data_IF_627101787654
#
_entry.id   IF_627101787654
#
_cell.length_a   1.000
_cell.length_b   1.000
_cell.length_c   1.000
_cell.angle_alpha   90.00
_cell.angle_beta   90.00
_cell.angle_gamma   90.00
#
_symmetry.space_group_name_H-M   'P 1'
#
loop_
_entity.id
_entity.type
_entity.pdbx_description
1 polymer ?
#
# COMPACT_ATOMS: atom_id res chain seq x y z
N UNK A 1 6.12 15.84 10.14
CA UNK A 1 5.48 14.50 9.76
C UNK A 1 6.55 13.13 9.28
N UNK A 2 7.46 13.56 8.42
CA UNK A 2 8.30 12.29 7.87
C UNK A 2 9.14 11.59 9.00
N UNK A 3 9.67 12.38 9.86
CA UNK A 3 10.27 11.90 10.96
C UNK A 3 9.74 11.04 11.86
N UNK A 4 8.30 10.94 11.71
CA UNK A 4 7.42 10.46 12.62
C UNK A 4 7.06 9.04 12.00
N UNK A 5 7.01 9.06 10.69
CA UNK A 5 6.68 7.72 9.33
C UNK A 5 8.41 6.76 9.76
N UNK A 6 9.25 7.55 9.66
CA UNK A 6 10.35 7.01 9.68
C UNK A 6 10.55 6.25 10.93
N UNK A 7 10.30 6.54 12.43
CA UNK A 7 10.22 5.87 13.46
C UNK A 7 9.14 4.60 13.53
N UNK A 8 7.99 4.92 12.91
CA UNK A 8 7.36 4.07 12.85
C UNK A 8 7.34 2.97 12.20
N UNK A 9 8.09 2.88 11.17
CA UNK A 9 8.37 2.07 10.12
C UNK A 9 9.59 1.03 10.82
N UNK A 10 10.74 1.52 12.09
CA UNK A 10 11.53 1.08 11.93
C UNK A 10 11.39 0.45 13.35
N UNK A 11 9.93 0.19 14.18
CA UNK A 11 9.16 -0.34 15.23
C UNK A 11 9.70 0.50 16.52
N UNK A 12 10.05 1.75 16.50
CA UNK A 12 10.39 2.80 17.35
C UNK A 12 9.74 4.06 18.07
N UNK A 13 8.25 3.62 17.27
CA UNK A 13 7.63 4.46 17.76
C UNK A 13 6.67 4.66 18.96
N UNK A 14 6.18 3.20 18.86
CA UNK A 14 5.49 2.41 20.23
C UNK A 14 6.35 1.68 20.98
N UNK A 15 6.07 1.27 22.35
CA UNK A 15 7.23 0.36 23.40
C UNK A 15 6.30 -1.41 22.51
N UNK A 16 7.60 -1.99 22.13
CA UNK A 16 7.10 -3.60 21.67
C UNK A 16 6.78 -4.35 22.95
N UNK A 17 5.81 -5.59 22.69
CA UNK A 17 5.41 -6.48 23.66
C UNK A 17 5.71 -7.88 22.83
N UNK A 18 6.74 -8.35 24.06
CA UNK A 18 7.16 -9.47 23.13
C UNK A 18 6.19 -10.72 23.80
N UNK A 19 5.14 -10.88 23.85
CA UNK A 19 4.14 -11.04 24.12
C UNK A 19 3.29 -11.29 23.27
N UNK A 20 3.10 -10.61 22.15
CA UNK A 20 2.05 -10.28 21.35
C UNK A 20 1.97 -11.07 20.35
N UNK A 21 1.15 -11.55 19.80
CA UNK A 21 0.88 -12.35 18.66
C UNK A 21 1.99 -11.71 17.56
N UNK A 22 3.01 -12.62 16.98
CA UNK A 22 3.82 -11.89 16.14
C UNK A 22 2.76 -11.90 14.47
N UNK A 23 3.50 -11.22 13.69
CA UNK A 23 3.59 -10.92 12.47
C UNK A 23 3.19 -11.85 11.58
N UNK A 24 4.34 -12.61 11.80
CA UNK A 24 4.47 -14.08 11.20
C UNK A 24 2.67 -14.93 11.03
N UNK A 25 2.04 -15.30 12.18
CA UNK A 25 0.71 -15.47 12.55
C UNK A 25 -0.22 -14.52 11.98
N UNK A 26 -0.35 -13.48 11.54
CA UNK A 26 -1.02 -12.54 10.96
C UNK A 26 -0.73 -12.75 9.09
N UNK A 27 0.59 -12.85 8.47
CA UNK A 27 0.74 -13.32 7.41
C UNK A 27 0.41 -14.86 6.79
N UNK A 28 0.43 -15.92 7.96
CA UNK A 28 -0.32 -16.94 7.44
C UNK A 28 -1.87 -16.78 7.07
N UNK A 29 -2.91 -16.17 8.27
CA UNK A 29 -3.88 -15.59 8.51
C UNK A 29 -4.30 -15.19 6.69
N UNK A 30 -3.70 -13.71 6.43
CA UNK A 30 -3.90 -13.62 5.31
C UNK A 30 -3.29 -14.65 3.82
N UNK A 31 -2.81 -15.64 4.05
CA UNK A 31 -2.35 -16.06 3.02
C UNK A 31 -3.96 -17.24 2.69
N UNK A 32 -4.07 -17.24 3.93
CA UNK A 32 -5.37 -18.50 4.09
C UNK A 32 -6.82 -17.78 3.49
N UNK A 33 -6.78 -16.36 3.87
CA UNK A 33 -7.69 -15.35 3.44
C UNK A 33 -7.84 -15.23 1.96
N UNK A 34 -6.33 -14.93 1.48
CA UNK A 34 -6.37 -14.57 -0.03
C UNK A 34 -6.85 -16.30 -0.78
N UNK A 35 -6.41 -16.75 -0.18
CA UNK A 35 -6.72 -17.92 -1.49
C UNK A 35 -7.96 -18.58 -1.77
N UNK A 36 -9.01 -18.40 0.05
CA UNK A 36 -10.10 -18.11 -0.28
C UNK A 36 -10.93 -17.28 -1.00
N UNK A 37 -10.70 -15.97 -1.22
CA UNK A 37 -10.56 -14.90 -2.37
C UNK A 37 -10.36 -15.23 -3.93
N UNK A 38 -9.40 -15.97 -3.41
CA UNK A 38 -9.09 -16.74 -5.04
C UNK A 38 -10.04 -17.61 -5.10
N UNK A 39 -10.43 -18.55 -4.66
CA UNK A 39 -11.28 -19.89 -4.83
C UNK A 39 -12.84 -18.81 -5.18
N UNK A 40 -13.28 -18.23 -4.24
CA UNK A 40 -14.39 -17.22 -4.89
C UNK A 40 -14.35 -16.74 -6.26
N UNK A 41 -13.18 -16.21 -6.43
CA UNK A 41 -13.01 -15.46 -7.96
C UNK A 41 -13.02 -13.89 -8.10
N UNK A 42 -12.83 -13.48 -6.24
CA UNK A 42 -12.79 -12.34 -6.20
C UNK A 42 -11.71 -11.29 -6.02
N UNK A 43 -10.70 -11.77 -6.01
CA UNK A 43 -9.10 -11.47 -6.43
C UNK A 43 -8.32 -12.32 -7.62
N UNK A 44 -7.52 -12.27 -8.09
CA UNK A 44 -6.56 -12.67 -8.78
C UNK A 44 -4.79 -13.39 -7.71
N UNK A 45 -4.81 -14.56 -8.21
CA UNK A 45 -3.65 -14.86 -7.67
C UNK A 45 -2.43 -14.13 -8.41
N UNK A 46 -1.57 -13.92 -7.58
CA UNK A 46 -0.22 -13.54 -7.95
C UNK A 46 0.81 -14.57 -8.59
N UNK A 47 1.37 -13.81 -9.33
CA UNK A 47 2.14 -14.87 -10.34
C UNK A 47 3.60 -15.34 -9.46
N UNK A 48 3.90 -14.88 -8.03
CA UNK A 48 5.19 -14.94 -7.52
C UNK A 48 4.63 -14.70 -6.34
N UNK A 49 4.23 -15.63 -5.69
CA UNK A 49 3.98 -15.54 -4.10
C UNK A 49 5.19 -15.92 -3.63
N UNK A 50 5.60 -14.57 -2.38
CA UNK A 50 6.78 -14.71 -1.45
C UNK A 50 6.54 -14.91 -0.08
N UNK A 51 7.40 -15.52 0.14
CA UNK A 51 7.33 -15.76 1.59
C UNK A 51 8.86 -15.22 2.01
N UNK A 52 8.76 -13.94 2.88
CA UNK A 52 10.40 -13.82 3.57
C UNK A 52 9.80 -14.33 4.80
N UNK A 53 11.50 -15.23 5.15
CA UNK A 53 12.30 -15.63 6.92
C UNK A 53 12.95 -15.55 7.07
N UNK A 54 13.36 -15.75 8.42
CA UNK A 54 14.50 -15.53 9.48
C UNK A 54 15.21 -16.66 9.09
N UNK A 55 16.94 -16.74 8.76
CA UNK A 55 16.98 -18.23 8.92
C UNK A 55 18.48 -17.93 10.28
N UNK A 56 18.60 -19.47 10.24
CA UNK A 56 19.47 -19.54 11.68
C UNK A 56 20.40 -18.51 11.82
N UNK A 57 21.20 -18.39 10.87
CA UNK A 57 22.14 -17.55 10.21
C UNK A 57 22.04 -15.78 10.80
N UNK A 58 20.73 -16.09 11.11
CA UNK A 58 20.81 -14.32 11.08
C UNK A 58 20.11 -13.55 10.19
N UNK A 59 19.96 -14.54 9.08
CA UNK A 59 19.84 -14.04 7.44
C UNK A 59 18.41 -14.12 7.11
N UNK A 60 18.42 -12.59 5.57
CA UNK A 60 17.12 -13.04 5.56
C UNK A 60 16.63 -13.57 4.13
N UNK A 61 15.75 -14.41 3.87
CA UNK A 61 15.60 -15.44 3.04
C UNK A 61 13.69 -14.89 2.27
N UNK A 62 13.96 -14.82 0.95
CA UNK A 62 12.70 -14.95 0.27
C UNK A 62 12.51 -16.30 -0.53
N UNK A 63 11.33 -16.69 -0.31
CA UNK A 63 11.41 -18.00 -0.95
C UNK A 63 10.15 -17.67 -2.31
N UNK A 64 10.08 -17.90 -3.32
CA UNK A 64 9.14 -17.77 -4.22
C UNK A 64 9.23 -19.21 -4.97
N UNK A 65 8.17 -20.08 -5.07
CA UNK A 65 8.08 -21.32 -5.21
C UNK A 65 8.95 -22.05 -4.69
N UNK A 66 9.74 -22.78 -5.45
CA UNK A 66 10.74 -23.69 -4.92
C UNK A 66 12.16 -22.65 -5.01
N UNK A 67 12.55 -21.66 -5.21
CA UNK A 67 13.55 -21.02 -5.05
C UNK A 67 14.09 -20.28 -3.93
N UNK A 68 14.72 -20.56 -3.35
CA UNK A 68 15.22 -19.46 -1.83
C UNK A 68 16.46 -18.53 -2.35
N UNK A 69 16.33 -17.11 -2.10
CA UNK A 69 17.00 -16.45 -2.57
C UNK A 69 17.32 -15.68 -0.90
N UNK A 70 18.75 -15.31 -0.49
CA UNK A 70 19.35 -14.43 0.46
C UNK A 70 18.35 -12.64 -0.14
N UNK A 71 17.93 -12.02 0.95
CA UNK A 71 17.76 -10.57 0.21
C UNK A 71 18.22 -9.52 1.31
N UNK A 72 19.62 -9.74 2.12
CA UNK A 72 20.24 -9.27 3.26
C UNK A 72 20.58 -7.67 2.64
N UNK A 73 20.89 -7.68 1.44
CA UNK A 73 20.86 -6.67 0.35
C UNK A 73 19.79 -5.61 0.34
N UNK A 74 18.15 -6.00 0.33
CA UNK A 74 17.56 -4.88 0.61
C UNK A 74 17.00 -4.30 1.70
N UNK A 75 17.50 -4.94 2.22
CA UNK A 75 17.21 -4.97 4.18
C UNK A 75 18.06 -3.65 4.56
N UNK A 76 17.19 -2.84 4.80
CA UNK A 76 18.16 -0.76 5.59
C UNK A 76 18.26 -0.92 6.54
N UNK A 77 17.55 -1.75 7.47
CA UNK A 77 17.70 -1.86 8.98
C UNK A 77 16.89 -3.09 9.94
N UNK A 78 16.97 -3.30 11.45
CA UNK A 78 16.77 -4.28 11.51
C UNK A 78 14.81 -3.93 12.50
N UNK A 79 14.50 -4.97 12.64
CA UNK A 79 13.13 -4.81 13.16
C UNK A 79 13.04 -5.83 14.48
N UNK A 80 11.52 -5.09 15.06
CA UNK A 80 12.01 -5.89 16.20
C UNK A 80 11.47 -7.48 15.83
N UNK A 81 11.49 -8.41 16.88
CA UNK A 81 11.66 -9.66 16.47
C UNK A 81 10.04 -10.57 16.45
N UNK A 82 9.05 -9.76 16.92
CA UNK A 82 7.95 -9.80 16.43
C UNK A 82 7.15 -9.56 15.32
N UNK A 83 8.34 -8.38 14.46
CA UNK A 83 7.61 -8.77 13.28
C UNK A 83 8.01 -9.10 12.42
N UNK A 84 7.85 -8.73 10.93
CA UNK A 84 8.34 -9.38 9.75
C UNK A 84 8.52 -9.26 8.83
N UNK A 85 8.97 -8.97 7.39
CA UNK A 85 9.81 -8.54 6.55
C UNK A 85 8.69 -9.31 5.47
N UNK A 86 7.80 -8.51 4.60
CA UNK A 86 6.96 -9.04 3.41
C UNK A 86 7.10 -8.13 2.12
N UNK A 87 6.54 -8.76 1.50
CA UNK A 87 6.19 -7.87 0.07
C UNK A 87 4.92 -7.34 0.29
N UNK A 88 4.32 -5.90 -0.06
CA UNK A 88 3.44 -5.98 0.25
C UNK A 88 2.38 -6.16 -0.29
N UNK A 89 2.55 -7.06 -1.83
CA UNK A 89 1.86 -8.20 -2.33
C UNK A 89 1.00 -9.24 -2.04
N UNK A 90 1.79 -9.46 -0.44
CA UNK A 90 1.44 -10.83 0.41
C UNK A 90 0.04 -9.87 1.60
N UNK A 91 -0.02 -8.90 1.76
CA UNK A 91 -0.69 -8.28 2.27
C UNK A 91 -1.86 -7.19 1.71
N UNK A 92 -1.99 -6.98 0.37
CA UNK A 92 -2.55 -6.21 0.20
C UNK A 92 -3.50 -6.97 -1.49
N UNK A 93 -4.31 -6.54 -2.02
CA UNK A 93 -4.78 -7.20 -3.51
C UNK A 93 -4.49 -5.65 -4.88
N UNK A 94 -3.79 -5.65 -5.34
CA UNK A 94 -3.54 -4.48 -6.16
C UNK A 94 -3.78 -4.57 -7.54
N UNK A 95 -4.47 -3.46 -8.16
CA UNK A 95 -5.43 -2.89 -9.36
C UNK A 95 -5.00 -2.11 -9.79
N UNK A 96 -4.33 -2.48 -10.80
CA UNK A 96 -3.54 -1.15 -11.96
C UNK A 96 -4.48 -1.19 -12.90
N UNK A 97 -4.66 0.63 -12.43
CA UNK A 97 -5.72 0.82 -13.63
C UNK A 97 -5.49 0.86 -15.11
N UNK A 98 -7.14 1.24 -15.70
CA UNK A 98 -6.70 1.15 -16.95
C UNK A 98 -7.76 2.14 -17.56
N UNK A 99 -7.59 3.05 -18.90
CA UNK A 99 -8.41 4.32 -19.14
C UNK A 99 -9.83 3.65 -19.62
N UNK A 100 -11.02 3.78 -19.70
CA UNK A 100 -11.90 3.93 -20.28
C UNK A 100 -11.15 4.46 -21.75
N UNK A 101 -12.29 4.11 -22.58
CA UNK A 101 -12.30 5.07 -24.15
C UNK A 101 -13.12 6.52 -23.81
N UNK A 102 -12.64 6.83 -24.17
CA UNK A 102 -12.80 8.51 -24.45
C UNK A 102 -14.28 8.67 -25.19
N UNK A 103 -14.93 8.02 -25.47
CA UNK A 103 -16.48 7.48 -26.14
C UNK A 103 -17.22 7.43 -24.16
N UNK A 104 -16.92 6.37 -23.47
CA UNK A 104 -16.99 5.98 -22.42
C UNK A 104 -17.42 7.10 -21.20
N UNK A 105 -16.16 8.02 -21.74
CA UNK A 105 -16.22 9.03 -20.12
C UNK A 105 -17.29 10.18 -20.08
N UNK A 106 -17.89 10.47 -19.58
CA UNK A 106 -18.98 11.82 -19.65
C UNK A 106 -18.86 12.40 -18.07
N UNK A 107 -19.78 13.98 -18.17
CA UNK A 107 -20.02 14.47 -17.37
C UNK A 107 -21.32 14.32 -16.40
N UNK A 108 -21.68 12.88 -15.87
CA UNK A 108 -23.17 12.63 -15.55
C UNK A 108 -22.68 11.72 -14.17
N UNK A 109 -22.90 12.28 -13.13
CA UNK A 109 -22.69 11.27 -11.71
C UNK A 109 -23.48 10.47 -11.59
N UNK A 110 -24.25 9.56 -12.49
CA UNK A 110 -25.16 8.65 -12.15
C UNK A 110 -24.23 7.48 -12.52
N UNK A 111 -23.02 7.94 -13.18
CA UNK A 111 -22.06 6.62 -13.23
C UNK A 111 -20.65 6.70 -12.40
N UNK A 112 -19.91 6.04 -12.44
CA UNK A 112 -18.96 5.61 -11.83
C UNK A 112 -17.40 6.38 -12.33
N UNK A 113 -17.47 7.49 -10.69
CA UNK A 113 -16.12 8.44 -11.12
C UNK A 113 -15.57 8.45 -11.06
N UNK A 114 -14.58 9.01 -12.10
CA UNK A 114 -13.40 8.56 -12.91
C UNK A 114 -12.25 9.16 -12.68
N UNK A 115 -11.15 8.62 -12.64
CA UNK A 115 -9.58 9.63 -11.80
C UNK A 115 -8.55 8.70 -12.74
N UNK A 116 -7.83 9.66 -13.35
CA UNK A 116 -6.56 9.15 -13.98
C UNK A 116 -5.55 9.29 -13.21
N UNK A 117 -5.64 10.31 -12.25
CA UNK A 117 -3.78 10.58 -11.55
C UNK A 117 -4.28 11.53 -10.58
N UNK A 118 -3.87 12.12 -9.94
CA UNK A 118 -3.52 12.87 -8.64
C UNK A 118 -5.03 14.10 -8.67
N UNK A 119 -5.09 14.64 -9.80
CA UNK A 119 -5.56 16.28 -10.03
C UNK A 119 -6.44 16.10 -8.76
N UNK A 120 -7.10 15.25 -8.28
CA UNK A 120 -7.91 15.28 -7.08
C UNK A 120 -7.79 14.96 -5.94
N UNK A 121 -6.03 14.37 -5.76
CA UNK A 121 -5.56 14.39 -4.37
C UNK A 121 -6.21 15.25 -3.54
N UNK A 122 -6.25 15.32 -2.29
CA UNK A 122 -5.95 16.12 -0.95
C UNK A 122 -5.12 15.44 0.09
N UNK A 123 -5.33 16.29 1.07
CA UNK A 123 -3.90 15.61 2.03
C UNK A 123 -3.86 13.84 2.61
N UNK A 124 -5.14 13.42 2.09
CA UNK A 124 -5.67 11.76 2.78
C UNK A 124 -6.55 11.41 2.15
N UNK A 125 -7.94 11.79 1.70
CA UNK A 125 -9.30 12.00 1.22
C UNK A 125 -9.58 12.31 -0.11
N UNK A 126 -9.83 11.51 -1.05
CA UNK A 126 -9.66 11.88 -2.53
C UNK A 126 -10.56 12.52 -2.78
N UNK A 127 -10.72 14.05 -3.45
CA UNK A 127 -11.89 14.40 -3.42
C UNK A 127 -12.64 14.19 -4.80
N UNK A 128 -13.61 14.78 -4.84
CA UNK A 128 -14.63 14.55 -6.11
C UNK A 128 -14.24 15.20 -7.49
N UNK A 129 -14.00 13.98 -8.37
CA UNK A 129 -13.94 14.72 -10.18
C UNK A 129 -15.21 14.81 -10.70
N UNK A 130 -15.17 15.47 -11.48
CA UNK A 130 -16.41 15.92 -12.64
C UNK A 130 -16.15 14.84 -13.77
N UNK A 131 -15.35 13.91 -13.68
CA UNK A 131 -15.46 13.16 -15.04
C UNK A 131 -15.84 11.39 -14.06
N UNK A 132 -17.01 11.08 -15.36
CA UNK A 132 -17.69 9.73 -14.91
C UNK A 132 -17.02 8.69 -16.22
N UNK A 133 -18.19 7.50 -15.95
CA UNK A 133 -17.34 6.45 -17.07
C UNK A 133 -18.54 5.53 -16.94
N UNK A 134 -19.04 5.33 -18.22
CA UNK A 134 -20.26 4.58 -18.58
C UNK A 134 -19.81 3.40 -18.62
N UNK A 135 -18.75 3.05 -18.50
CA UNK A 135 -17.76 1.56 -18.94
C UNK A 135 -16.69 1.27 -17.83
N UNK A 136 -16.94 0.69 -16.96
CA UNK A 136 -15.90 0.72 -15.61
C UNK A 136 -14.86 -0.49 -16.68
N UNK A 137 -13.55 -0.21 -16.22
CA UNK A 137 -12.38 -0.74 -16.81
C UNK A 137 -11.50 -1.73 -15.68
N UNK A 138 -11.09 -0.56 -14.95
CA UNK A 138 -10.61 -1.24 -13.47
C UNK A 138 -11.67 -0.29 -12.59
N UNK A 139 -11.86 -1.18 -11.45
CA UNK A 139 -12.45 -0.27 -9.89
C UNK A 139 -11.58 -0.43 -9.06
N UNK A 140 -11.25 0.38 -8.57
CA UNK A 140 -11.28 0.55 -7.05
C UNK A 140 -12.08 0.98 -5.93
N UNK A 141 -11.94 -0.21 -4.84
CA UNK A 141 -13.41 -0.12 -4.18
C UNK A 141 -12.90 1.17 -3.46
N UNK A 142 -13.96 1.02 -2.13
CA UNK A 142 -14.44 2.01 -0.73
C UNK A 142 -13.41 1.89 -0.46
N UNK A 143 -12.40 2.23 0.79
CA UNK A 143 -11.32 2.43 1.56
C UNK A 143 -10.25 1.72 0.85
N UNK A 144 -9.78 1.90 -0.44
CA UNK A 144 -8.09 1.77 -0.98
C UNK A 144 -7.54 2.54 -1.13
N UNK A 145 -5.92 2.58 -0.52
CA UNK A 145 -4.97 3.46 -0.95
C UNK A 145 -4.79 3.77 -2.78
N UNK A 146 -4.69 4.51 -2.70
CA UNK A 146 -4.52 5.01 -4.29
C UNK A 146 -3.39 5.67 -4.59
N UNK A 147 -2.37 5.00 -5.31
CA UNK A 147 -0.96 5.27 -5.57
C UNK A 147 -0.38 6.18 -6.73
N UNK A 148 -0.19 6.88 -7.49
CA UNK A 148 0.25 7.60 -8.35
C UNK A 148 1.68 6.61 -8.85
N UNK A 149 1.24 5.71 -10.04
CA UNK A 149 2.31 5.03 -10.65
C UNK A 149 2.52 5.89 -12.26
N UNK A 150 2.69 7.16 -12.35
CA UNK A 150 2.58 7.89 -13.40
C UNK A 150 2.99 9.29 -12.91
N UNK A 151 4.51 9.99 -13.60
CA UNK A 151 4.61 11.77 -12.99
C UNK A 151 3.63 12.35 -12.71
N UNK A 152 3.53 12.99 -11.18
CA UNK A 152 4.19 12.37 -10.04
C UNK A 152 4.19 10.76 -9.64
N UNK A 153 5.27 10.32 -9.43
CA UNK A 153 5.38 9.12 -9.11
C UNK A 153 4.97 9.07 -7.25
N UNK A 154 4.46 8.23 -7.06
CA UNK A 154 4.57 7.81 -5.21
C UNK A 154 3.28 8.82 -4.52
N UNK A 155 2.69 9.36 -4.98
CA UNK A 155 1.61 10.42 -4.39
C UNK A 155 0.93 9.29 -4.30
N UNK A 156 -0.01 9.42 -3.05
CA UNK A 156 -1.09 8.46 -1.77
C UNK A 156 -2.17 9.27 -2.03
N UNK A 157 -3.12 9.02 -1.62
CA UNK A 157 -4.74 9.00 -1.07
C UNK A 157 -5.37 7.72 -0.49
N UNK A 158 -6.61 8.33 -0.13
CA UNK A 158 -7.83 6.96 -0.27
C UNK A 158 -8.96 7.72 -0.53
N UNK A 159 -9.72 6.37 -1.41
CA UNK A 159 -11.39 6.36 -1.77
C UNK A 159 -12.06 6.14 -0.92
N UNK A 160 -12.94 6.75 -0.35
CA UNK A 160 -13.67 7.17 0.66
C UNK A 160 -15.49 6.32 -0.32
N UNK A 161 -15.13 5.85 -1.63
CA UNK A 161 -15.96 5.76 -2.51
C UNK A 161 -15.19 4.43 -3.49
N UNK A 162 -16.31 3.74 -4.49
CA UNK A 162 -15.94 2.91 -5.38
C UNK A 162 -15.58 3.81 -6.67
N UNK A 163 -14.64 3.81 -7.90
CA UNK A 163 -14.48 4.82 -8.38
C UNK A 163 -13.63 4.03 -9.33
N UNK A 164 -13.43 4.14 -10.88
CA UNK A 164 -13.00 3.84 -11.99
C UNK A 164 -11.20 4.23 -12.12
N UNK A 165 -10.52 3.51 -11.97
CA UNK A 165 -9.18 4.50 -11.89
C UNK A 165 -8.16 4.33 -13.22
N UNK A 166 -7.59 5.07 -13.77
CA UNK A 166 -6.86 5.11 -15.50
C UNK A 166 -5.43 4.87 -15.20
N UNK A 167 -4.52 4.58 -16.61
CA UNK A 167 -3.28 3.91 -16.08
C UNK A 167 -2.41 5.23 -15.18
N UNK A 168 -2.93 6.25 -14.74
CA UNK A 168 -1.80 6.47 -13.86
C UNK A 168 -1.80 6.22 -12.50
N UNK A 169 -2.91 5.89 -12.51
CA UNK A 169 -3.49 4.84 -10.59
C UNK A 169 -3.09 3.83 -10.52
N UNK A 170 -2.96 3.00 -9.61
CA UNK A 170 -3.07 1.55 -9.04
C UNK A 170 -3.57 2.06 -7.41
N UNK A 171 -5.04 1.02 -7.40
CA UNK A 171 -5.62 0.57 -6.32
C UNK A 171 -4.54 -0.26 -5.41
N UNK A 172 -4.53 -0.04 -4.38
CA UNK A 172 -3.87 -1.23 -3.16
C UNK A 172 -5.11 -1.03 -2.30
N UNK A 173 -5.29 -2.37 -2.03
CA UNK A 173 -6.98 -2.74 -0.70
C UNK A 173 -6.00 -3.58 -0.05
N UNK A 174 -6.05 -3.52 1.25
CA UNK A 174 -5.53 -4.53 2.34
C UNK A 174 -6.23 -5.61 2.38
N UNK A 175 -5.24 -6.62 2.83
CA UNK A 175 -5.89 -7.83 3.47
C UNK A 175 -5.95 -7.97 4.72
N UNK A 176 -6.23 -8.94 5.44
CA UNK A 176 -5.94 -9.20 6.79
C UNK A 176 -6.78 -8.54 7.90
N UNK A 177 -7.57 -7.77 7.46
CA UNK A 177 -8.26 -7.04 8.23
C UNK A 177 -6.86 -5.49 8.77
N UNK A 178 -6.29 -5.41 8.21
CA UNK A 178 -5.09 -4.22 8.23
C UNK A 178 -6.10 -3.40 7.96
N UNK A 179 -5.68 -1.96 8.72
CA UNK A 179 -6.27 -0.68 8.54
C UNK A 179 -5.62 -0.08 7.28
N UNK A 180 -6.64 0.62 6.07
CA UNK A 180 -5.81 1.20 4.80
C UNK A 180 -5.12 2.42 5.18
N UNK A 181 -5.56 3.61 6.51
CA UNK A 181 -4.53 4.13 6.55
C UNK A 181 -3.27 3.79 7.18
N UNK A 182 -3.07 2.55 7.95
CA UNK A 182 -2.18 1.91 8.03
C UNK A 182 -1.50 1.66 6.78
N UNK A 183 -1.51 0.98 6.05
CA UNK A 183 -0.85 1.19 4.34
C UNK A 183 -0.29 2.66 4.12
N UNK A 184 -1.43 3.34 4.26
CA UNK A 184 -1.47 4.59 3.46
C UNK A 184 -0.19 5.76 3.98
N UNK A 185 0.46 5.58 5.55
CA UNK A 185 1.22 5.76 6.40
C UNK A 185 2.60 4.93 5.64
N UNK A 186 2.22 3.69 5.97
CA UNK A 186 3.43 2.66 5.99
C UNK A 186 3.98 2.79 4.25
N UNK A 187 3.18 3.01 3.29
CA UNK A 187 4.26 3.69 2.17
C UNK A 187 4.54 4.82 1.65
N UNK A 188 4.17 5.82 2.87
CA UNK A 188 4.63 7.44 2.45
C UNK A 188 6.12 7.74 2.18
N UNK A 189 6.70 6.48 3.24
CA UNK A 189 8.56 6.27 3.05
C UNK A 189 8.71 6.48 1.98
N UNK A 190 8.38 5.57 1.24
CA UNK A 190 8.91 4.82 -0.27
C UNK A 190 8.74 5.87 -1.41
N UNK A 191 8.21 6.68 -0.81
CA UNK A 191 7.79 7.58 -2.20
C UNK A 191 9.23 8.19 -2.76
N UNK A 192 10.72 8.43 -2.27
CA UNK A 192 11.88 8.91 -3.21
C UNK A 192 12.49 7.01 -3.78
N UNK A 193 12.09 6.18 -3.34
CA UNK A 193 12.30 4.45 -3.55
C UNK A 193 11.66 4.89 -4.85
N UNK A 194 10.55 5.04 -4.69
CA UNK A 194 9.45 4.90 -6.09
C UNK A 194 9.47 5.43 -7.34
N UNK A 195 10.05 6.85 -6.84
CA UNK A 195 10.90 8.04 -8.13
C UNK A 195 12.05 7.17 -8.45
N UNK A 196 12.91 6.74 -7.86
CA UNK A 196 14.37 6.44 -8.52
C UNK A 196 14.23 5.02 -9.16
N UNK A 197 12.95 3.93 -8.46
CA UNK A 197 12.46 2.92 -9.59
C UNK A 197 11.76 3.11 -11.33
N UNK A 198 11.28 4.85 -11.07
CA UNK A 198 10.93 5.21 -12.27
C UNK A 198 11.72 4.94 -13.40
N UNK A 199 10.62 4.24 -14.62
CA UNK A 199 11.58 4.63 -15.98
C UNK A 199 10.99 5.21 -17.15
N UNK A 200 11.59 5.46 -18.08
CA UNK A 200 10.97 6.38 -19.04
C UNK A 200 11.15 7.98 -19.21
N UNK A 201 12.06 8.17 -20.38
CA UNK A 201 12.73 9.41 -20.68
C UNK A 201 11.47 10.57 -20.77
N UNK A 202 10.32 10.31 -21.55
CA UNK A 202 9.24 11.59 -21.99
C UNK A 202 8.09 11.09 -20.44
N UNK A 203 7.92 10.23 -20.03
CA UNK A 203 7.27 10.06 -18.94
C UNK A 203 7.63 8.90 -18.14
N UNK A 204 8.06 9.77 -17.07
CA UNK A 204 8.19 9.01 -15.64
C UNK A 204 7.48 7.75 -15.30
N UNK A 205 7.04 6.08 -14.97
CA UNK A 205 6.53 5.76 -14.58
C UNK A 205 6.75 4.40 -13.71
N UNK A 206 6.21 3.99 -13.14
CA UNK A 206 6.48 2.40 -12.12
C UNK A 206 5.61 1.28 -12.56
N UNK A 207 6.13 -0.22 -12.81
CA UNK A 207 5.62 -1.43 -13.37
C UNK A 207 4.87 -1.44 -11.89
N UNK A 208 3.52 -2.63 -12.58
CA UNK A 208 3.09 -3.55 -11.56
C UNK A 208 4.09 -4.20 -10.76
N UNK A 209 5.14 -5.00 -11.38
CA UNK A 209 6.20 -5.74 -10.45
C UNK A 209 6.63 -4.79 -9.48
N UNK A 210 7.17 -3.82 -9.31
CA UNK A 210 7.76 -2.24 -8.72
C UNK A 210 7.13 -2.28 -7.44
N UNK A 211 5.70 -2.29 -7.86
CA UNK A 211 4.23 -1.58 -6.61
C UNK A 211 4.58 -2.92 -5.64
N UNK A 212 4.10 -4.28 -6.73
CA UNK A 212 3.74 -5.75 -5.65
C UNK A 212 5.22 -5.70 -4.90
N UNK A 213 6.46 -5.94 -4.99
CA UNK A 213 7.57 -6.30 -4.49
C UNK A 213 8.14 -5.28 -3.86
N UNK A 214 7.78 -4.37 -3.38
CA UNK A 214 7.82 -2.94 -2.06
C UNK A 214 7.63 -3.90 -1.13
N UNK A 215 9.07 -3.84 -0.42
CA UNK A 215 9.09 -4.73 0.72
C UNK A 215 9.21 -3.83 1.91
N UNK A 216 7.93 -4.23 2.65
CA UNK A 216 8.01 -3.59 3.99
C UNK A 216 8.04 -4.39 5.00
N UNK A 217 8.10 -3.66 6.50
CA UNK A 217 8.09 -4.24 7.84
C UNK A 217 7.11 -4.21 8.46
N UNK A 218 6.16 -5.32 8.47
CA UNK A 218 4.58 -5.85 9.19
C UNK A 218 4.75 -5.87 10.52
N UNK A 219 4.14 -5.06 11.46
CA UNK A 219 3.86 -5.54 13.18
C UNK A 219 2.73 -6.62 12.95
N UNK A 220 2.95 -7.10 14.67
CA UNK A 220 1.45 -7.49 15.00
C UNK A 220 0.57 -6.86 14.55
N UNK A 221 -0.71 -7.53 14.39
CA UNK A 221 -1.93 -6.38 14.17
C UNK A 221 -2.44 -5.44 15.10
N UNK A 222 -2.52 -5.65 16.47
CA UNK A 222 -2.52 -5.24 17.73
C UNK A 222 -1.20 -3.80 17.82
N UNK A 223 -0.28 -4.07 17.39
CA UNK A 223 0.77 -3.04 17.67
C UNK A 223 0.51 -1.93 16.46
N UNK A 224 0.33 -2.36 15.16
CA UNK A 224 -0.78 -1.58 13.92
C UNK A 224 -1.40 -0.20 14.61
N UNK A 225 -2.54 -1.02 15.38
CA UNK A 225 -3.26 0.24 16.08
C UNK A 225 -2.49 1.29 17.01
N UNK A 226 -1.89 0.58 17.85
CA UNK A 226 -1.38 1.66 18.59
C UNK A 226 -0.20 2.24 17.83
N UNK A 227 0.40 1.85 17.15
CA UNK A 227 1.35 2.45 15.39
C UNK A 227 0.28 4.01 15.53
N UNK A 228 -0.80 3.54 14.74
CA UNK A 228 -2.03 4.66 13.92
C UNK A 228 -2.25 5.48 14.56
N UNK A 229 -2.76 4.88 16.42
CA UNK A 229 -3.23 6.11 17.21
C UNK A 229 -1.98 7.21 17.60
N UNK A 230 -0.83 6.72 18.18
CA UNK A 230 -0.02 7.44 18.20
C UNK A 230 0.49 8.61 16.87
N UNK A 231 0.18 7.94 15.30
CA UNK A 231 0.76 9.07 14.62
C UNK A 231 0.23 9.82 14.19
N UNK A 232 -1.61 9.68 14.59
CA UNK A 232 -2.94 10.30 14.31
C UNK A 232 -2.67 11.37 15.74
N UNK A 233 -2.74 11.32 16.94
CA UNK A 233 -2.27 12.18 17.77
C UNK A 233 -1.31 13.19 17.40
N UNK A 234 -0.10 12.68 17.11
CA UNK A 234 1.05 13.71 16.96
C UNK A 234 0.90 14.69 15.31
N UNK A 235 0.05 14.04 14.52
CA UNK A 235 -0.05 15.02 13.79
C UNK A 235 -1.21 16.25 13.64
N UNK A 236 -2.15 15.54 14.38
CA UNK A 236 -3.43 16.27 14.73
C UNK A 236 -2.42 17.43 16.05
N UNK A 237 -1.93 17.03 16.87
CA UNK A 237 -1.03 18.19 17.54
C UNK A 237 -0.20 19.15 16.27
N UNK A 238 0.41 18.44 15.55
CA UNK A 238 0.87 19.25 14.31
C UNK A 238 0.34 20.56 13.38
N UNK A 239 -0.77 19.79 12.87
CA UNK A 239 -2.08 20.57 12.34
C UNK A 239 -2.33 21.56 12.97
N UNK A 240 -2.78 21.78 14.48
CA UNK A 240 -2.63 22.51 15.01
C UNK A 240 -1.92 23.73 15.93
N UNK A 241 -0.71 23.61 15.86
CA UNK A 241 0.61 24.66 15.89
C UNK A 241 0.40 25.09 14.66
N UNK A 242 0.36 24.76 13.06
CA UNK A 242 0.41 25.24 11.80
C UNK A 242 -0.91 26.27 11.86
N UNK A 243 -1.82 25.83 12.63
CA UNK A 243 -3.45 26.89 12.61
C UNK A 243 -3.07 28.26 13.03
N UNK A 244 -1.96 27.89 14.28
CA UNK A 244 -2.13 28.91 15.22
C UNK A 244 -1.42 30.05 14.76
N UNK A 245 -0.11 30.08 13.82
CA UNK A 245 0.74 31.20 13.29
C UNK A 245 -0.19 31.71 12.18
#
# INVERSE_FOLDING_TARGET
KSKILDLAIRGKLVPQDPNAEPASVLLERIRAEKEELIKQGKIKRDKKESIIFRGDDNSYYEKISNDVTCIDDEISFDIPDTWSWTRISTITDITMGSSPKSQDICNDNQYIEFHQGKIYFSKKTLMKSNQYTRKTTKLAPKQSVLLCVRAPVGELNITDRDICIGRGLASIKSLGNINEEFIFYWLHPYKTYLVNQSTGSTFSAITSDTVRNILIPLPPLMEQKEILNKIQKVFTLLENLETVN
#
